data_IF_164666904792
#
_entry.id   IF_164666904792
#
_cell.length_a   1.000
_cell.length_b   1.000
_cell.length_c   1.000
_cell.angle_alpha   90.00
_cell.angle_beta   90.00
_cell.angle_gamma   90.00
#
_symmetry.space_group_name_H-M   'P 1'
#
loop_
_entity.id
_entity.type
_entity.pdbx_description
1 polymer ?
#
# COMPACT_ATOMS: atom_id res chain seq x y z
N UNK A 1 -13.47 -16.96 65.39
CA UNK A 1 -14.76 -16.34 64.69
C UNK A 1 -14.54 -14.67 64.48
N UNK A 2 -13.64 -14.56 63.49
CA UNK A 2 -13.15 -13.23 63.33
C UNK A 2 -13.99 -12.30 62.96
N UNK A 3 -14.64 -11.65 63.69
CA UNK A 3 -15.29 -9.89 63.22
C UNK A 3 -14.34 -9.49 62.45
N UNK A 4 -14.47 -9.79 61.26
CA UNK A 4 -14.85 -8.73 60.23
C UNK A 4 -15.66 -7.90 60.34
N UNK A 5 -15.49 -6.31 60.54
CA UNK A 5 -16.23 -5.05 61.45
C UNK A 5 -16.79 -4.56 59.51
N UNK A 6 -17.20 -5.03 59.47
CA UNK A 6 -18.36 -4.36 57.74
C UNK A 6 -18.09 -2.81 58.20
N UNK A 7 -16.66 -2.03 57.75
CA UNK A 7 -16.39 -0.54 57.96
C UNK A 7 -18.00 -0.51 56.67
N UNK A 8 -19.05 0.57 56.71
CA UNK A 8 -19.37 1.24 55.86
C UNK A 8 -18.22 2.63 55.30
N UNK A 9 -18.61 2.69 54.20
CA UNK A 9 -18.21 4.15 53.43
C UNK A 9 -18.97 5.14 54.50
N UNK A 10 -18.19 6.39 54.41
CA UNK A 10 -18.47 7.78 55.11
C UNK A 10 -19.18 8.49 53.57
N UNK A 11 -20.24 8.91 53.63
CA UNK A 11 -20.96 9.82 52.50
C UNK A 11 -19.76 10.64 52.09
N UNK A 12 -18.91 11.67 52.91
CA UNK A 12 -18.02 12.50 51.84
C UNK A 12 -17.06 11.67 51.40
N UNK A 13 -16.66 10.46 51.88
CA UNK A 13 -15.64 9.67 50.83
C UNK A 13 -16.45 9.16 49.47
N UNK A 14 -17.39 9.09 49.49
CA UNK A 14 -18.06 8.82 48.26
C UNK A 14 -17.99 10.04 47.42
N UNK A 15 -18.70 11.03 47.91
CA UNK A 15 -18.57 11.92 47.33
C UNK A 15 -17.46 12.49 46.61
N UNK A 16 -16.16 12.71 47.80
CA UNK A 16 -14.79 12.87 47.10
C UNK A 16 -14.51 11.66 45.60
N UNK A 17 -14.86 10.71 46.43
CA UNK A 17 -14.35 9.22 45.08
C UNK A 17 -14.85 9.26 43.80
N UNK A 18 -16.54 10.07 43.66
CA UNK A 18 -16.91 10.60 42.82
C UNK A 18 -16.67 11.88 42.43
N UNK A 19 -16.07 13.21 42.80
CA UNK A 19 -15.47 14.11 42.47
C UNK A 19 -14.24 13.61 41.61
N UNK A 20 -13.68 12.76 41.92
CA UNK A 20 -12.26 12.57 41.40
C UNK A 20 -12.40 11.89 39.91
N UNK A 21 -13.19 10.73 40.36
CA UNK A 21 -13.91 10.02 38.86
C UNK A 21 -14.83 10.73 37.93
N UNK A 22 -15.42 11.79 38.13
CA UNK A 22 -15.64 12.88 37.06
C UNK A 22 -14.61 14.16 36.58
N UNK A 23 -14.22 14.13 37.50
CA UNK A 23 -12.49 15.02 36.66
C UNK A 23 -11.60 14.14 35.74
N UNK A 24 -11.49 12.67 35.74
CA UNK A 24 -10.56 12.29 35.56
C UNK A 24 -11.41 11.59 34.08
N UNK A 25 -12.96 11.57 34.50
CA UNK A 25 -13.77 11.30 32.87
C UNK A 25 -13.45 12.55 32.07
N UNK A 26 -13.78 13.43 32.68
CA UNK A 26 -13.74 14.44 31.55
C UNK A 26 -12.66 14.89 31.15
N UNK A 27 -11.22 14.51 31.39
CA UNK A 27 -10.10 14.32 31.05
C UNK A 27 -9.86 13.97 30.29
N UNK A 28 -10.40 11.98 30.11
CA UNK A 28 -9.96 10.94 29.36
C UNK A 28 -11.02 11.24 27.72
N UNK A 29 -12.38 11.73 28.31
CA UNK A 29 -13.25 11.65 27.32
C UNK A 29 -13.01 11.91 26.23
N UNK A 30 -12.08 13.28 25.96
CA UNK A 30 -11.50 13.82 24.68
C UNK A 30 -10.11 13.05 23.96
N UNK A 31 -9.38 12.57 24.70
CA UNK A 31 -8.21 11.75 24.98
C UNK A 31 -8.80 10.89 23.68
N UNK A 32 -9.41 10.39 24.00
CA UNK A 32 -9.78 9.07 23.39
C UNK A 32 -10.59 9.36 22.19
N UNK A 33 -11.50 10.14 21.84
CA UNK A 33 -11.73 10.87 20.58
C UNK A 33 -10.77 11.04 19.47
N UNK A 34 -9.62 11.82 20.16
CA UNK A 34 -8.53 12.33 19.43
C UNK A 34 -7.52 10.78 18.83
N UNK A 35 -7.40 10.23 19.88
CA UNK A 35 -6.81 8.42 19.33
C UNK A 35 -7.13 7.71 18.37
N UNK A 36 -8.82 8.05 18.73
CA UNK A 36 -9.28 6.77 17.74
C UNK A 36 -9.25 7.63 16.04
N UNK A 37 -8.72 7.88 15.37
CA UNK A 37 -9.40 8.10 13.83
C UNK A 37 -9.14 6.81 13.24
N UNK A 38 -9.67 6.04 12.86
CA UNK A 38 -10.15 4.35 12.33
C UNK A 38 -9.52 4.72 11.04
N UNK A 39 -10.28 5.80 10.20
CA UNK A 39 -9.87 6.31 8.70
C UNK A 39 -8.29 6.27 8.64
N UNK A 40 -7.95 7.31 9.64
CA UNK A 40 -6.55 8.01 9.36
C UNK A 40 -5.50 6.59 9.81
N UNK A 41 -6.21 6.19 10.79
CA UNK A 41 -5.42 5.10 11.04
C UNK A 41 -5.38 3.77 9.62
N UNK A 42 -6.54 3.18 9.36
CA UNK A 42 -6.85 2.42 7.78
C UNK A 42 -6.11 2.62 6.85
N UNK A 43 -5.47 4.49 6.54
CA UNK A 43 -5.43 4.72 5.24
C UNK A 43 -3.98 4.58 5.75
N UNK A 44 -3.26 4.88 6.68
CA UNK A 44 -2.06 5.06 7.01
C UNK A 44 -1.02 3.44 7.43
N UNK A 45 -2.12 2.52 7.83
CA UNK A 45 -1.85 0.97 7.79
C UNK A 45 -2.05 0.31 6.00
N UNK A 46 -2.61 0.36 5.41
CA UNK A 46 -2.85 0.23 4.08
C UNK A 46 -1.65 0.42 2.74
N UNK A 47 -1.25 2.08 2.94
CA UNK A 47 0.01 3.15 2.66
C UNK A 47 1.05 2.16 3.73
N UNK A 48 1.02 1.59 4.54
CA UNK A 48 2.16 0.93 5.27
C UNK A 48 2.49 -0.87 4.54
N UNK A 49 1.09 -1.43 4.51
CA UNK A 49 1.30 -2.46 3.96
C UNK A 49 1.96 -2.26 2.23
N UNK A 50 1.66 -1.57 1.53
CA UNK A 50 2.15 -1.04 0.41
C UNK A 50 3.51 -0.68 0.62
N UNK A 51 4.39 0.12 1.46
CA UNK A 51 5.22 0.46 1.79
C UNK A 51 6.55 -0.74 1.97
N UNK A 52 5.80 -1.31 3.29
CA UNK A 52 6.23 -2.98 3.18
C UNK A 52 6.75 -3.73 2.34
N UNK A 53 5.29 -3.71 1.56
CA UNK A 53 5.64 -5.15 0.40
C UNK A 53 6.91 -4.79 -0.98
N UNK A 54 6.59 -3.28 -1.20
CA UNK A 54 7.84 -2.85 -2.05
C UNK A 54 9.43 -3.38 -1.12
N UNK A 55 9.48 -2.43 -0.26
CA UNK A 55 10.84 -2.76 0.48
C UNK A 55 11.18 -4.29 0.75
N UNK A 56 9.82 -4.99 1.03
CA UNK A 56 10.62 -6.27 1.02
C UNK A 56 11.08 -7.14 -0.41
N UNK A 57 10.12 -7.10 -1.65
CA UNK A 57 10.30 -7.44 -2.62
C UNK A 57 11.67 -6.94 -3.26
N UNK A 58 12.28 -6.04 -2.68
CA UNK A 58 13.47 -5.23 -3.31
C UNK A 58 14.49 -6.13 -2.31
N UNK A 59 14.31 -6.22 -0.98
CA UNK A 59 15.48 -6.38 -0.24
C UNK A 59 15.38 -8.40 -0.24
N UNK A 60 14.31 -8.82 -0.37
CA UNK A 60 14.79 -10.44 -0.61
C UNK A 60 14.57 -11.07 -2.10
N UNK A 61 14.50 -9.98 -2.87
CA UNK A 61 15.02 -10.17 -4.52
C UNK A 61 14.28 -10.74 -5.09
N UNK A 62 12.46 -10.76 -4.44
CA UNK A 62 11.56 -11.53 -4.70
C UNK A 62 9.91 -10.82 -5.30
N UNK A 63 9.19 -11.15 -5.97
CA UNK A 63 8.19 -10.59 -6.20
C UNK A 63 6.95 -10.67 -4.93
N UNK A 64 6.14 -9.57 -4.82
CA UNK A 64 5.49 -9.86 -3.91
C UNK A 64 4.32 -8.90 -4.49
N UNK A 65 2.99 -10.36 -4.10
CA UNK A 65 1.78 -9.42 -4.88
C UNK A 65 0.63 -9.29 -3.51
N UNK A 66 -0.16 -8.27 -3.73
CA UNK A 66 -1.25 -7.37 -2.93
C UNK A 66 -2.24 -7.52 -3.51
N UNK A 67 -3.32 -8.20 -2.62
CA UNK A 67 -4.87 -7.93 -3.31
C UNK A 67 -5.56 -7.84 -2.40
N UNK A 68 -6.47 -7.79 -2.21
CA UNK A 68 -8.22 -7.66 -1.88
C UNK A 68 -8.47 -9.09 -1.18
N UNK A 69 -8.75 -9.28 -0.22
CA UNK A 69 -9.58 -10.67 0.58
C UNK A 69 -10.42 -11.04 -0.13
N UNK A 70 -10.31 -12.27 -0.79
CA UNK A 70 -11.50 -12.79 -1.55
C UNK A 70 -12.72 -13.12 -0.53
N UNK A 71 -12.40 -13.66 0.61
CA UNK A 71 -13.19 -13.30 1.44
C UNK A 71 -14.25 -12.44 2.14
N UNK A 72 -13.64 -11.37 2.43
CA UNK A 72 -13.56 -10.21 2.81
C UNK A 72 -12.32 -8.90 1.94
N UNK A 73 -13.01 -8.78 0.70
CA UNK A 73 -12.71 -7.78 -0.52
C UNK A 73 -12.50 -5.93 0.15
N UNK A 74 -13.62 -5.56 1.06
CA UNK A 74 -13.78 -4.23 1.33
C UNK A 74 -12.64 -4.19 2.38
N UNK A 75 -12.66 -4.73 3.48
CA UNK A 75 -11.52 -4.69 5.00
C UNK A 75 -10.60 -5.66 4.96
N UNK A 76 -9.63 -6.40 4.10
CA UNK A 76 -8.74 -7.49 4.28
C UNK A 76 -7.97 -7.51 2.60
N UNK A 77 -6.50 -7.14 3.15
CA UNK A 77 -5.53 -7.92 2.40
C UNK A 77 -5.38 -9.35 2.27
N UNK A 78 -4.88 -9.79 1.19
CA UNK A 78 -3.45 -10.50 1.27
C UNK A 78 -2.22 -10.51 0.67
N UNK A 79 -1.42 -10.65 1.31
CA UNK A 79 0.17 -10.43 0.83
C UNK A 79 0.76 -11.63 0.49
N UNK A 80 1.25 -12.00 -0.65
CA UNK A 80 1.99 -13.28 -1.25
C UNK A 80 3.59 -12.73 -1.70
N UNK A 81 3.91 -13.73 -1.63
CA UNK A 81 5.73 -13.78 -1.85
C UNK A 81 5.88 -14.70 -3.18
N UNK A 82 6.31 -14.09 -4.13
CA UNK A 82 7.00 -15.49 -5.21
C UNK A 82 8.22 -15.74 -5.08
N UNK A 83 8.69 -16.75 -4.95
CA UNK A 83 10.18 -17.24 -5.11
C UNK A 83 11.04 -16.73 -5.97
N UNK A 84 10.22 -15.88 -7.28
CA UNK A 84 10.36 -15.45 -8.68
C UNK A 84 11.01 -14.19 -8.13
N UNK A 85 11.59 -13.98 -9.59
CA UNK A 85 11.94 -11.56 -9.23
C UNK A 85 10.99 -11.08 -9.94
N UNK A 86 9.95 -11.63 -10.51
CA UNK A 86 9.09 -10.83 -11.64
C UNK A 86 7.79 -10.77 -11.02
N UNK A 87 7.12 -10.14 -11.19
CA UNK A 87 5.56 -10.28 -11.43
C UNK A 87 4.63 -11.05 -12.50
N UNK A 88 5.06 -10.87 -13.44
CA UNK A 88 4.63 -11.67 -14.38
C UNK A 88 5.00 -13.03 -14.81
N UNK A 89 4.34 -14.09 -14.98
CA UNK A 89 4.69 -15.15 -15.39
C UNK A 89 5.53 -15.18 -17.08
N UNK A 90 6.53 -14.83 -17.01
CA UNK A 90 7.58 -14.65 -18.18
C UNK A 90 7.08 -15.91 -18.79
N UNK A 91 6.50 -16.07 -20.44
CA UNK A 91 6.27 -17.02 -21.03
C UNK A 91 7.22 -16.52 -22.26
N UNK A 92 8.11 -18.05 -22.72
CA UNK A 92 9.02 -17.65 -23.75
C UNK A 92 8.86 -19.24 -24.86
N UNK A 93 9.61 -19.58 -25.80
CA UNK A 93 9.36 -20.84 -26.70
C UNK A 93 10.76 -21.50 -26.77
N UNK A 94 10.81 -22.75 -27.03
CA UNK A 94 12.16 -23.26 -27.50
C UNK A 94 12.47 -23.07 -28.82
N UNK A 95 13.44 -22.41 -29.06
CA UNK A 95 14.45 -22.55 -30.49
C UNK A 95 14.36 -23.49 -31.33
N UNK A 96 15.15 -24.67 -30.49
CA UNK A 96 15.19 -26.35 -30.67
C UNK A 96 14.73 -27.36 -29.97
N UNK A 97 14.55 -28.28 -30.94
CA UNK A 97 14.24 -29.78 -30.27
C UNK A 97 15.35 -30.00 -28.57
N UNK A 98 14.77 -30.34 -27.62
CA UNK A 98 16.23 -30.47 -26.77
C UNK A 98 15.42 -32.20 -26.26
N UNK A 99 16.55 -32.82 -25.82
CA UNK A 99 16.70 -34.13 -25.43
C UNK A 99 16.70 -34.37 -23.92
N UNK A 100 16.23 -35.44 -23.38
CA UNK A 100 15.94 -35.85 -21.80
C UNK A 100 17.18 -35.40 -21.17
N UNK A 101 18.28 -35.12 -21.32
CA UNK A 101 19.70 -35.06 -20.70
C UNK A 101 20.46 -33.81 -21.03
N UNK A 102 19.80 -33.34 -21.54
CA UNK A 102 19.74 -31.77 -21.87
C UNK A 102 19.86 -30.70 -20.43
N UNK A 103 20.76 -29.91 -20.16
CA UNK A 103 20.36 -28.75 -19.23
C UNK A 103 20.45 -27.43 -19.56
N UNK A 104 20.69 -26.88 -20.99
CA UNK A 104 20.50 -26.30 -21.84
C UNK A 104 19.14 -25.70 -22.77
N UNK A 105 18.21 -24.91 -22.39
CA UNK A 105 17.24 -24.63 -23.12
C UNK A 105 17.79 -23.69 -24.17
N UNK A 106 17.54 -23.53 -25.17
CA UNK A 106 17.68 -22.53 -26.42
C UNK A 106 16.12 -21.67 -26.74
N UNK A 107 16.26 -20.98 -26.17
CA UNK A 107 14.86 -20.13 -26.47
C UNK A 107 14.79 -18.78 -26.95
N UNK A 108 13.50 -18.10 -27.62
CA UNK A 108 13.25 -17.06 -28.67
C UNK A 108 14.07 -15.80 -27.76
N UNK A 109 13.70 -16.11 -26.13
CA UNK A 109 14.62 -15.02 -25.14
C UNK A 109 14.36 -14.98 -24.33
N UNK A 110 15.42 -14.63 -23.85
CA UNK A 110 15.66 -15.02 -22.07
C UNK A 110 15.14 -13.79 -20.96
N UNK A 111 14.83 -12.59 -21.90
CA UNK A 111 13.84 -11.55 -20.73
C UNK A 111 13.18 -11.87 -20.02
N UNK A 112 13.37 -11.70 -18.90
CA UNK A 112 12.77 -11.78 -17.39
C UNK A 112 13.06 -12.99 -16.76
N UNK A 113 13.64 -13.87 -17.68
CA UNK A 113 14.09 -15.12 -16.97
C UNK A 113 15.73 -14.70 -15.94
N UNK A 114 15.76 -15.14 -14.35
CA UNK A 114 16.60 -14.90 -13.94
C UNK A 114 17.27 -16.05 -12.91
N UNK A 115 18.42 -16.09 -12.67
CA UNK A 115 19.35 -17.69 -12.13
C UNK A 115 18.44 -18.00 -10.64
N UNK A 116 17.12 -18.97 -10.20
CA UNK A 116 16.98 -19.32 -9.46
C UNK A 116 15.48 -19.50 -10.05
N UNK A 117 14.82 -19.21 -10.80
CA UNK A 117 13.27 -19.18 -11.20
C UNK A 117 12.95 -20.67 -11.57
N UNK A 118 12.05 -21.13 -10.89
CA UNK A 118 11.49 -22.72 -11.83
C UNK A 118 10.35 -22.20 -12.71
N UNK A 119 10.86 -23.32 -13.55
CA UNK A 119 10.12 -23.41 -14.49
C UNK A 119 9.29 -24.84 -14.84
N UNK A 120 7.90 -24.25 -15.84
CA UNK A 120 7.13 -25.36 -16.58
C UNK A 120 7.79 -25.24 -18.39
N UNK A 121 8.04 -26.50 -18.35
CA UNK A 121 8.68 -26.54 -19.79
C UNK A 121 7.39 -27.72 -20.73
N UNK A 122 6.11 -27.35 -21.18
CA UNK A 122 5.82 -28.24 -22.02
C UNK A 122 4.64 -28.54 -21.14
N UNK A 123 5.20 -30.15 -20.76
CA UNK A 123 4.28 -31.33 -20.11
C UNK A 123 5.28 -31.68 -18.95
N UNK A 124 6.36 -31.22 -19.20
CA UNK A 124 7.31 -31.79 -18.30
C UNK A 124 7.30 -31.63 -16.74
N UNK A 125 6.94 -32.75 -15.90
CA UNK A 125 6.45 -32.53 -14.01
C UNK A 125 7.78 -32.19 -13.58
N UNK A 126 9.63 -32.25 -14.31
CA UNK A 126 10.74 -31.99 -13.43
C UNK A 126 10.41 -30.73 -12.49
N UNK A 127 11.22 -30.88 -11.70
CA UNK A 127 11.55 -29.22 -10.88
C UNK A 127 12.89 -28.87 -11.82
N UNK A 128 12.52 -27.82 -13.14
CA UNK A 128 13.06 -27.34 -13.50
C UNK A 128 13.73 -25.46 -13.21
N UNK A 129 14.96 -25.60 -12.53
CA UNK A 129 15.51 -24.42 -11.98
C UNK A 129 16.43 -23.66 -12.29
N UNK A 130 16.34 -22.47 -13.03
CA UNK A 130 17.23 -21.27 -14.17
C UNK A 130 18.36 -21.61 -13.13
N UNK A 131 19.71 -22.07 -13.72
CA UNK A 131 21.04 -21.69 -12.83
C UNK A 131 21.63 -20.33 -13.53
N UNK A 132 21.27 -20.47 -14.71
CA UNK A 132 22.14 -19.05 -15.37
C UNK A 132 21.79 -18.80 -16.60
N UNK A 133 21.50 -17.60 -17.38
CA UNK A 133 20.81 -16.91 -18.82
C UNK A 133 21.92 -16.37 -18.95
N UNK A 134 21.74 -16.61 -20.35
CA UNK A 134 22.91 -15.83 -21.89
C UNK A 134 21.89 -15.44 -22.68
N UNK A 135 22.31 -13.93 -22.41
CA UNK A 135 21.01 -13.36 -23.59
C UNK A 135 21.92 -12.92 -25.09
N UNK A 136 23.33 -13.41 -24.97
CA UNK A 136 23.64 -13.16 -26.35
C UNK A 136 23.43 -14.68 -27.21
N UNK A 137 23.41 -15.54 -26.29
CA UNK A 137 22.91 -17.11 -27.25
C UNK A 137 21.84 -17.34 -27.15
N UNK A 138 21.14 -16.57 -26.11
CA UNK A 138 19.11 -16.60 -25.36
C UNK A 138 18.97 -18.07 -25.23
N UNK A 139 20.11 -18.11 -24.45
CA UNK A 139 20.30 -19.86 -23.57
C UNK A 139 19.41 -19.97 -21.96
N UNK A 140 18.89 -20.76 -21.39
CA UNK A 140 18.49 -20.97 -20.14
C UNK A 140 19.67 -22.35 -19.75
N UNK A 141 20.18 -21.98 -18.77
CA UNK A 141 20.95 -23.20 -18.66
C UNK A 141 20.45 -24.00 -17.18
N UNK A 142 19.98 -24.83 -16.71
CA UNK A 142 19.13 -25.95 -15.95
C UNK A 142 19.96 -26.54 -14.59
N UNK A 143 19.70 -25.93 -13.59
CA UNK A 143 20.72 -27.06 -12.16
C UNK A 143 20.51 -28.24 -12.71
N UNK A 144 19.56 -28.83 -13.14
CA UNK A 144 19.11 -30.36 -13.91
C UNK A 144 18.65 -30.49 -15.01
N UNK A 145 19.60 -31.54 -15.46
CA UNK A 145 18.75 -32.04 -17.10
C UNK A 145 16.76 -32.13 -17.03
N UNK A 146 16.42 -31.60 -18.42
CA UNK A 146 14.63 -32.09 -18.04
C UNK A 146 14.42 -33.01 -18.43
N UNK A 147 13.63 -33.38 -17.77
CA UNK A 147 12.98 -35.60 -17.71
C UNK A 147 12.10 -35.90 -18.43
N UNK A 148 12.04 -35.11 -19.64
CA UNK A 148 11.30 -35.29 -20.81
C UNK A 148 11.90 -34.69 -22.08
N UNK A 149 11.49 -34.70 -23.56
CA UNK A 149 12.30 -34.51 -24.81
C UNK A 149 11.01 -33.52 -25.27
N UNK A 150 11.51 -32.12 -25.58
CA UNK A 150 10.66 -31.33 -26.44
C UNK A 150 11.23 -30.82 -27.51
N UNK A 151 9.77 -30.78 -28.59
CA UNK A 151 10.19 -30.06 -29.87
C UNK A 151 10.25 -28.50 -29.83
N UNK A 152 11.18 -27.90 -30.58
CA UNK A 152 10.58 -26.81 -30.84
C UNK A 152 9.84 -26.13 -31.12
N UNK A 153 9.58 -25.27 -30.36
CA UNK A 153 8.40 -23.84 -30.30
C UNK A 153 7.06 -24.40 -29.10
N UNK A 154 7.79 -25.55 -27.83
CA UNK A 154 7.18 -25.60 -26.74
C UNK A 154 7.56 -24.72 -25.91
N UNK A 155 6.41 -24.37 -25.05
CA UNK A 155 6.31 -23.27 -24.45
C UNK A 155 7.12 -23.36 -23.21
N UNK A 156 7.86 -22.57 -22.74
CA UNK A 156 8.69 -22.43 -21.37
C UNK A 156 7.99 -21.46 -20.66
N UNK A 157 7.62 -21.50 -19.34
CA UNK A 157 6.38 -20.35 -18.54
C UNK A 157 7.44 -20.20 -17.19
N UNK A 158 7.70 -19.31 -16.31
CA UNK A 158 8.08 -19.50 -14.94
C UNK A 158 6.76 -19.75 -14.24
N UNK A 159 6.79 -20.79 -13.42
CA UNK A 159 5.95 -21.21 -12.46
C UNK A 159 6.03 -19.73 -11.20
N UNK A 160 5.07 -19.17 -10.95
CA UNK A 160 4.74 -18.57 -9.81
C UNK A 160 4.16 -19.41 -8.76
N UNK A 161 5.31 -19.53 -8.10
CA UNK A 161 5.12 -20.23 -6.65
C UNK A 161 4.37 -18.98 -5.19
N UNK A 162 3.12 -18.32 -5.32
CA UNK A 162 2.29 -17.58 -4.77
C UNK A 162 2.53 -18.19 -3.56
N UNK A 163 2.90 -17.84 -2.62
CA UNK A 163 2.73 -18.45 -0.58
C UNK A 163 2.56 -17.11 -0.24
N UNK A 164 1.31 -17.33 0.86
CA UNK A 164 1.13 -15.88 1.84
C UNK A 164 2.58 -15.89 2.51
N UNK A 165 2.69 -14.74 2.47
CA UNK A 165 3.53 -14.35 3.07
C UNK A 165 3.68 -13.80 4.75
N UNK A 166 4.88 -14.74 5.48
CA UNK A 166 4.40 -15.25 6.96
C UNK A 166 5.17 -14.04 7.59
N UNK A 167 5.76 -12.67 7.09
CA UNK A 167 5.97 -11.59 7.95
C UNK A 167 4.60 -10.30 8.18
N UNK A 168 3.77 -10.64 7.51
CA UNK A 168 2.05 -9.49 7.39
C UNK A 168 1.53 -10.26 8.31
N UNK A 169 1.44 -9.65 9.45
CA UNK A 169 0.73 -10.30 10.07
C UNK A 169 -1.02 -10.05 10.21
N UNK A 170 -1.84 -11.06 10.36
CA UNK A 170 -3.31 -10.91 10.02
C UNK A 170 -3.93 -9.71 10.33
N UNK A 171 -3.57 -9.09 11.19
CA UNK A 171 -4.00 -7.69 12.51
C UNK A 171 -3.87 -6.53 11.34
N UNK A 172 -2.18 -6.54 10.94
CA UNK A 172 -2.13 -5.45 10.11
C UNK A 172 -2.26 -5.74 8.67
N UNK A 173 -3.14 -6.87 8.42
CA UNK A 173 -3.80 -7.11 6.73
C UNK A 173 -4.36 -6.58 7.19
N UNK A 174 -5.73 -6.32 8.11
CA UNK A 174 -7.25 -6.24 8.32
C UNK A 174 -7.31 -5.01 8.64
N UNK A 175 -8.27 -4.07 8.03
CA UNK A 175 -8.73 -2.45 8.53
C UNK A 175 -10.06 -2.74 9.31
N UNK A 176 -10.12 -1.08 10.05
CA UNK A 176 -11.08 -1.16 11.08
C UNK A 176 -13.08 -1.62 10.54
N UNK A 177 -13.74 -2.33 11.34
CA UNK A 177 -14.79 -2.67 10.52
C UNK A 177 -15.55 -1.43 10.02
N UNK A 178 -15.20 -0.38 10.31
CA UNK A 178 -15.87 1.20 10.34
C UNK A 178 -15.20 1.91 8.83
N UNK A 179 -14.23 1.13 8.33
CA UNK A 179 -13.71 1.86 7.30
C UNK A 179 -13.48 0.59 6.32
N UNK A 180 -14.06 1.31 4.69
CA UNK A 180 -14.26 0.24 3.69
C UNK A 180 -13.41 0.55 2.52
N UNK A 181 -12.89 -0.06 1.92
CA UNK A 181 -11.93 0.02 0.82
C UNK A 181 -12.45 -0.25 -0.79
N UNK A 182 -12.41 0.67 -1.08
CA UNK A 182 -12.65 0.31 -2.72
C UNK A 182 -11.55 1.08 -4.02
N UNK A 183 -11.19 0.00 -4.69
CA UNK A 183 -10.19 0.33 -6.00
C UNK A 183 -11.08 0.70 -6.79
N UNK A 184 -10.14 1.96 -7.63
CA UNK A 184 -10.09 1.83 -9.02
C UNK A 184 -11.00 1.60 -10.51
N UNK A 185 -9.75 -0.35 -10.29
CA UNK A 185 -9.85 -1.15 -10.49
C UNK A 185 -10.72 -2.28 -9.95
N UNK A 186 -11.28 -3.54 -10.54
CA UNK A 186 -12.21 -4.24 -9.77
C UNK A 186 -11.40 -5.60 -9.86
N UNK A 187 -11.26 -6.46 -8.63
CA UNK A 187 -10.44 -7.52 -8.39
C UNK A 187 -9.16 -7.02 -8.39
N UNK A 188 -8.60 -6.04 -8.58
CA UNK A 188 -7.05 -5.66 -8.14
C UNK A 188 -6.20 -6.52 -8.05
N UNK A 189 -5.23 -6.54 -8.92
CA UNK A 189 -3.60 -7.25 -8.04
C UNK A 189 -2.96 -6.28 -8.12
N UNK A 190 -2.27 -5.91 -7.36
CA UNK A 190 -0.46 -5.26 -6.93
C UNK A 190 0.57 -6.22 -6.73
N UNK A 191 1.14 -6.45 -8.14
CA UNK A 191 2.48 -6.97 -7.84
C UNK A 191 4.09 -5.96 -7.95
N UNK A 192 4.73 -6.03 -7.02
CA UNK A 192 5.68 -5.58 -6.65
C UNK A 192 7.15 -6.16 -7.38
N UNK A 193 7.66 -6.14 -8.32
CA UNK A 193 8.89 -7.18 -8.89
C UNK A 193 10.17 -6.66 -7.46
N UNK A 194 11.72 -7.23 -7.90
CA UNK A 194 12.55 -7.33 -7.29
C UNK A 194 13.21 -5.92 -7.26
N UNK A 195 12.91 -5.07 -7.83
CA UNK A 195 13.46 -3.87 -8.37
C UNK A 195 12.79 -2.63 -7.68
N UNK A 196 10.97 -3.35 -7.09
CA UNK A 196 10.31 -2.37 -6.68
C UNK A 196 9.40 -1.76 -7.70
N UNK A 197 9.22 -1.81 -8.47
CA UNK A 197 8.63 -1.67 -9.51
C UNK A 197 7.13 -2.25 -9.59
N UNK A 198 5.87 -1.44 -9.64
CA UNK A 198 4.90 -1.83 -9.12
C UNK A 198 3.95 -1.74 -10.63
N UNK A 199 3.49 -3.27 -10.96
CA UNK A 199 2.43 -3.90 -11.85
C UNK A 199 1.46 -4.26 -11.56
N UNK A 200 0.26 -3.39 -12.30
CA UNK A 200 -0.78 -3.39 -11.31
C UNK A 200 -1.60 -4.82 -12.62
N UNK A 201 -2.89 -5.28 -12.30
CA UNK A 201 -3.63 -5.99 -13.35
C UNK A 201 -4.87 -6.45 -12.70
N UNK A 202 -5.78 -6.64 -13.48
CA UNK A 202 -7.34 -6.99 -13.22
C UNK A 202 -7.85 -7.96 -13.64
N UNK A 203 -9.13 -8.60 -13.99
CA UNK A 203 -9.61 -9.81 -14.58
C UNK A 203 -9.15 -9.33 -16.22
N UNK A 204 -9.10 -8.26 -16.85
CA UNK A 204 -8.69 -7.81 -18.17
C UNK A 204 -6.88 -8.29 -18.30
N UNK A 205 -6.22 -8.44 -17.39
CA UNK A 205 -4.90 -8.70 -17.71
C UNK A 205 -3.85 -7.19 -17.13
N UNK A 206 -3.07 -6.70 -17.36
CA UNK A 206 -1.97 -5.50 -16.87
C UNK A 206 -2.35 -4.50 -16.81
N UNK A 207 -3.16 -3.63 -15.90
CA UNK A 207 -4.12 -2.12 -16.03
C UNK A 207 -2.60 -1.34 -16.91
N UNK A 208 -2.98 -0.24 -17.55
CA UNK A 208 -2.25 0.89 -18.16
C UNK A 208 -2.46 2.00 -16.84
N UNK A 209 -3.32 1.97 -15.88
CA UNK A 209 -3.60 2.95 -15.14
C UNK A 209 -2.87 2.74 -13.70
N UNK A 210 -2.29 3.82 -13.19
CA UNK A 210 -1.78 3.72 -11.78
C UNK A 210 -3.06 2.86 -10.48
N UNK A 211 -2.88 2.13 -9.45
CA UNK A 211 -3.44 1.65 -8.77
C UNK A 211 -4.24 2.90 -7.43
N UNK A 212 -5.53 3.19 -7.78
CA UNK A 212 -6.39 4.51 -6.63
C UNK A 212 -7.29 3.64 -5.96
N UNK A 213 -6.83 3.14 -4.65
CA UNK A 213 -8.00 2.73 -2.95
C UNK A 213 -8.03 3.85 -2.63
N UNK A 214 -9.72 4.36 -2.15
CA UNK A 214 -10.38 5.11 -1.51
C UNK A 214 -10.82 4.25 -0.60
N UNK A 215 -10.55 4.52 0.74
CA UNK A 215 -10.86 3.84 2.03
C UNK A 215 -11.90 4.93 2.62
N UNK A 216 -13.11 5.00 2.77
CA UNK A 216 -14.24 5.02 3.06
C UNK A 216 -14.70 4.96 4.70
N UNK A 217 -14.94 6.01 5.47
CA UNK A 217 -15.47 5.52 6.83
C UNK A 217 -16.79 5.70 6.48
N UNK A 218 -17.55 4.62 7.40
CA UNK A 218 -19.16 4.39 7.07
C UNK A 218 -19.12 5.46 8.38
N UNK A 219 -19.29 5.81 9.26
CA UNK A 219 -19.45 6.24 10.42
C UNK A 219 -19.46 8.05 10.12
N UNK A 220 -18.66 9.11 9.11
CA UNK A 220 -18.17 9.75 9.10
C UNK A 220 -18.30 10.00 7.94
N UNK A 221 -18.24 9.72 6.88
CA UNK A 221 -18.54 9.68 5.52
C UNK A 221 -17.14 10.43 4.73
N UNK A 222 -16.24 10.24 5.27
CA UNK A 222 -14.89 10.69 5.36
C UNK A 222 -13.83 9.80 4.30
N UNK A 223 -13.01 10.61 3.47
CA UNK A 223 -12.40 9.57 2.63
C UNK A 223 -10.77 9.88 2.86
N UNK A 224 -9.76 8.43 2.43
CA UNK A 224 -8.40 8.30 2.91
C UNK A 224 -8.02 7.74 1.50
N UNK A 225 -7.46 8.38 0.37
CA UNK A 225 -6.80 8.05 -0.95
C UNK A 225 -5.46 7.54 -0.35
N UNK A 226 -5.33 6.06 -1.39
CA UNK A 226 -3.90 6.09 -1.63
C UNK A 226 -3.95 5.39 -3.00
N UNK A 227 -2.62 5.81 -3.67
CA UNK A 227 -2.43 5.81 -4.71
C UNK A 227 -0.67 5.35 -4.78
N UNK A 228 -0.85 4.03 -5.90
CA UNK A 228 0.45 3.61 -6.06
C UNK A 228 0.68 3.45 -7.65
N UNK A 229 1.59 3.93 -8.01
CA UNK A 229 2.14 4.68 -9.32
C UNK A 229 2.84 3.17 -9.71
N UNK A 230 2.84 3.09 -11.40
CA UNK A 230 3.89 2.26 -11.77
C UNK A 230 5.17 1.87 -11.32
N UNK A 231 6.04 3.05 -11.39
CA UNK A 231 7.24 3.33 -10.75
C UNK A 231 7.43 2.82 -9.07
N UNK A 232 6.33 2.63 -9.01
CA UNK A 232 6.46 1.80 -7.37
C UNK A 232 6.25 2.94 -6.34
N UNK A 233 5.78 3.93 -6.32
CA UNK A 233 5.95 5.75 -5.82
C UNK A 233 4.65 5.28 -5.11
N UNK A 234 4.68 5.44 -3.55
CA UNK A 234 3.34 5.09 -3.22
C UNK A 234 3.09 6.50 -2.25
N UNK A 235 1.66 7.09 -2.67
CA UNK A 235 1.36 8.02 -1.61
C UNK A 235 0.18 7.74 -1.41
N UNK A 236 -0.08 8.83 0.00
CA UNK A 236 -1.61 8.59 0.43
C UNK A 236 -1.94 9.63 1.37
N UNK A 237 -3.13 10.11 1.01
CA UNK A 237 -4.11 11.32 1.15
C UNK A 237 -4.86 11.54 2.47
N UNK A 238 -5.31 11.76 3.76
CA UNK A 238 -6.63 11.85 3.83
C UNK A 238 -7.27 13.24 3.89
N UNK A 239 -8.37 12.91 3.16
CA UNK A 239 -9.25 14.12 2.11
C UNK A 239 -10.04 14.02 3.15
N UNK A 240 -10.31 15.29 4.15
CA UNK A 240 -11.25 15.85 4.52
C UNK A 240 -12.48 16.04 3.42
N UNK A 241 -13.65 15.45 4.55
CA UNK A 241 -14.85 15.74 3.49
C UNK A 241 -15.11 17.59 3.06
N UNK A 242 -14.84 17.62 1.95
CA UNK A 242 -15.02 18.97 1.42
C UNK A 242 -16.46 19.12 2.25
N UNK A 243 -16.53 20.66 3.12
CA UNK A 243 -17.43 20.59 4.05
C UNK A 243 -18.82 20.77 3.22
N UNK A 244 -19.50 19.91 2.92
CA UNK A 244 -20.68 20.28 2.34
C UNK A 244 -21.69 21.73 2.61
N UNK A 245 -21.09 22.53 2.22
CA UNK A 245 -22.12 23.77 2.52
C UNK A 245 -23.51 23.18 2.06
N UNK A 246 -24.04 22.64 3.61
CA UNK A 246 -25.61 22.96 3.90
C UNK A 246 -25.81 24.85 3.73
N UNK A 247 -26.18 24.84 2.49
CA UNK A 247 -26.51 26.06 2.35
C UNK A 247 -28.02 26.04 3.05
N UNK A 248 -28.60 26.05 4.00
CA UNK A 248 -29.47 26.08 4.84
C UNK A 248 -30.31 26.78 3.99
N UNK A 249 -30.87 26.42 3.29
CA UNK A 249 -32.19 27.29 2.35
C UNK A 249 -33.28 27.20 3.83
N UNK A 250 -33.15 28.53 4.30
CA UNK A 250 -33.57 29.32 5.09
C UNK A 250 -35.47 29.09 4.36
N UNK A 251 -36.04 28.10 4.28
CA UNK A 251 -37.71 28.05 4.45
C UNK A 251 -37.64 28.99 5.23
N UNK A 252 -38.39 30.10 4.60
CA UNK A 252 -39.50 30.65 5.29
C UNK A 252 -40.86 30.13 5.51
N UNK A 253 -41.02 30.11 6.55
CA UNK A 253 -42.21 29.52 6.98
C UNK A 253 -43.66 29.47 6.19
N UNK A 254 -44.65 28.77 6.40
CA UNK A 254 -45.76 28.99 6.23
C UNK A 254 -46.39 27.32 7.26
N UNK A 255 -47.36 27.63 8.50
CA UNK A 255 -47.76 26.65 9.17
C UNK A 255 -49.19 26.54 8.46
N UNK A 256 -49.41 25.16 7.83
CA UNK A 256 -50.96 25.14 7.58
C UNK A 256 -51.48 23.83 8.38
N UNK A 257 -52.34 24.04 9.01
CA UNK A 257 -52.78 23.03 9.90
C UNK A 257 -54.02 22.48 9.14
N UNK A 258 -53.97 21.40 9.13
CA UNK A 258 -55.23 20.60 8.86
C UNK A 258 -55.47 19.07 9.18
N UNK A 259 -56.32 19.43 10.15
CA UNK A 259 -57.15 18.17 10.15
C UNK A 259 -57.90 16.89 9.83
N UNK A 260 -57.78 15.84 9.05
CA UNK A 260 -57.94 14.69 8.88
C UNK A 260 -58.05 13.20 8.77
N UNK A 261 -59.30 13.00 9.58
CA UNK A 261 -59.17 11.48 10.25
C UNK A 261 -59.57 10.90 9.08
N UNK A 262 -59.06 9.19 9.63
CA UNK A 262 -59.95 8.08 9.82
C UNK A 262 -59.51 7.16 8.48
N UNK A 263 -59.33 5.52 8.99
CA UNK A 263 -59.92 4.84 8.55
C UNK A 263 -58.93 3.37 7.73
N UNK A 264 -59.52 2.31 7.88
CA UNK A 264 -58.70 1.15 7.48
C UNK A 264 -59.33 0.55 6.89
N UNK A 265 -58.40 0.17 5.74
CA UNK A 265 -58.90 -0.83 5.20
C UNK A 265 -57.91 -2.01 4.92
N UNK A 266 -58.27 -3.35 4.69
CA UNK A 266 -57.42 -4.83 4.53
C UNK A 266 -57.40 -5.05 3.27
N UNK A 267 -56.59 -6.08 2.30
CA UNK A 267 -56.85 -6.48 0.87
C UNK A 267 -55.43 -6.48 0.18
N UNK A 268 -55.03 -7.65 0.61
CA UNK A 268 -55.10 -8.60 -0.10
C UNK A 268 -55.36 -8.68 -1.67
N UNK A 269 -54.80 -9.09 -2.49
CA UNK A 269 -54.66 -9.78 -3.72
C UNK A 269 -53.01 -10.37 -4.30
N UNK A 270 -53.34 -11.47 -3.71
CA UNK A 270 -52.44 -12.24 -5.42
C UNK A 270 -52.96 -11.82 -6.72
N UNK A 271 -52.25 -11.85 -7.90
CA UNK A 271 -52.12 -12.13 -9.35
C UNK A 271 -50.72 -12.77 -9.81
N UNK A 272 -50.48 -13.82 -9.76
CA UNK A 272 -49.80 -14.47 -10.98
C UNK A 272 -50.28 -14.31 -12.74
N UNK A 273 -49.72 -13.97 -13.30
CA UNK A 273 -49.87 -14.67 -14.63
C UNK A 273 -47.98 -14.04 -15.69
N UNK A 274 -47.35 -15.42 -15.64
CA UNK A 274 -46.48 -15.79 -16.96
C UNK A 274 -47.55 -15.60 -18.47
N UNK A 275 -47.25 -15.83 -19.48
CA UNK A 275 -45.72 -16.35 -20.23
C UNK A 275 -45.01 -15.62 -21.17
N UNK A 276 -43.87 -15.67 -21.56
CA UNK A 276 -43.33 -16.78 -23.16
C UNK A 276 -43.29 -14.95 -23.86
N UNK A 277 -42.66 -14.90 -24.64
CA UNK A 277 -41.55 -14.68 -26.11
C UNK A 277 -40.28 -15.10 -26.16
N UNK A 278 -39.94 -16.34 -26.81
CA UNK A 278 -40.39 -16.81 -27.86
C UNK A 278 -39.43 -15.94 -28.99
N UNK A 279 -38.67 -16.19 -29.78
CA UNK A 279 -37.90 -15.00 -31.06
C UNK A 279 -36.62 -14.88 -31.53
N UNK A 280 -36.41 -16.67 -32.16
CA UNK A 280 -35.45 -17.08 -33.14
C UNK A 280 -34.44 -16.58 -33.79
N UNK A 281 -33.60 -16.84 -34.14
CA UNK A 281 -32.29 -16.25 -35.52
C UNK A 281 -32.06 -15.00 -35.55
N UNK A 282 -30.20 -15.31 -35.96
CA UNK A 282 -29.43 -15.57 -36.86
C UNK A 282 -28.20 -15.94 -36.95
N UNK A 283 -27.87 -17.28 -37.78
CA UNK A 283 -26.76 -17.31 -38.27
C UNK A 283 -25.89 -15.94 -39.53
N UNK A 284 -24.58 -15.91 -39.02
CA UNK A 284 -24.06 -15.72 -39.82
C UNK A 284 -22.16 -15.67 -39.17
N UNK A 285 -21.55 -17.01 -39.71
CA UNK A 285 -20.48 -16.75 -40.95
C UNK A 285 -20.04 -15.22 -41.62
N UNK A 286 -18.76 -15.00 -41.08
CA UNK A 286 -18.36 -14.21 -42.23
C UNK A 286 -16.64 -15.08 -41.65
N UNK A 287 -15.84 -15.30 -42.77
CA UNK A 287 -14.68 -15.45 -42.97
C UNK A 287 -13.72 -14.77 -43.53
N UNK A 288 -12.95 -14.12 -42.83
CA UNK A 288 -11.74 -12.76 -43.42
C UNK A 288 -10.86 -13.49 -43.32
N UNK A 289 -10.29 -14.43 -43.73
CA UNK A 289 -8.96 -14.13 -43.81
C UNK A 289 -8.07 -12.89 -44.76
N UNK A 290 -7.35 -11.87 -43.62
CA UNK A 290 -6.41 -11.26 -44.02
C UNK A 290 -5.17 -11.44 -43.72
N UNK A 291 -4.35 -11.83 -44.41
CA UNK A 291 -3.17 -12.22 -44.52
C UNK A 291 -2.08 -10.84 -45.03
N UNK A 292 -1.65 -10.17 -43.73
CA UNK A 292 -0.86 -8.81 -43.80
C UNK A 292 0.23 -9.30 -43.36
N UNK A 293 1.38 -8.89 -44.19
CA UNK A 293 2.39 -9.40 -44.21
C UNK A 293 3.43 -8.19 -43.58
N UNK A 294 4.08 -8.49 -43.01
CA UNK A 294 4.81 -7.18 -41.99
C UNK A 294 6.16 -6.54 -42.93
N UNK A 295 6.43 -5.31 -43.13
CA UNK A 295 7.19 -4.85 -44.07
C UNK A 295 8.95 -5.03 -43.23
N UNK A 296 9.91 -5.51 -44.22
CA UNK A 296 10.99 -5.82 -43.61
C UNK A 296 11.69 -4.44 -43.22
N UNK A 297 12.54 -4.21 -42.11
CA UNK A 297 13.62 -3.62 -41.68
C UNK A 297 14.93 -3.37 -42.68
N UNK A 298 15.09 -2.01 -43.51
CA UNK A 298 15.92 -1.55 -43.68
C UNK A 298 17.42 -1.82 -43.09
N UNK A 299 18.36 -2.33 -43.91
CA UNK A 299 20.03 -2.58 -43.16
C UNK A 299 20.63 -1.15 -43.55
N UNK A 300 20.30 -0.28 -42.95
CA UNK A 300 21.91 0.90 -43.02
C UNK A 300 21.90 1.62 -41.51
N UNK A 301 22.80 1.28 -40.34
CA UNK A 301 23.49 1.83 -39.68
C UNK A 301 24.68 1.02 -39.26
N UNK A 302 25.94 1.74 -39.87
CA UNK A 302 27.29 1.56 -39.33
C UNK A 302 28.04 2.41 -38.21
N UNK A 303 28.25 1.40 -37.71
CA UNK A 303 28.86 1.86 -35.94
C UNK A 303 30.36 2.29 -36.51
N UNK A 304 30.75 3.81 -36.48
CA UNK A 304 31.78 4.32 -36.15
C UNK A 304 32.58 3.99 -34.99
N UNK A 305 33.50 3.64 -34.96
CA UNK A 305 35.01 2.98 -33.97
C UNK A 305 35.37 3.88 -33.21
N UNK A 306 35.28 4.80 -32.58
CA UNK A 306 36.01 5.69 -32.27
C UNK A 306 36.34 5.96 -30.55
N UNK A 307 37.44 5.43 -30.43
CA UNK A 307 38.40 5.92 -29.49
C UNK A 307 38.35 6.34 -28.00
N UNK A 308 38.66 4.93 -27.28
CA UNK A 308 38.93 5.32 -25.44
C UNK A 308 40.43 6.35 -25.16
N UNK A 309 39.09 7.17 -24.89
CA UNK A 309 40.96 8.16 -24.35
C UNK A 309 40.11 8.57 -22.65
N UNK A 310 41.44 8.20 -21.86
CA UNK A 310 41.63 8.15 -19.97
C UNK A 310 40.90 9.42 -19.92
N UNK A 311 39.55 9.22 -18.92
CA UNK A 311 39.23 10.41 -18.22
C UNK A 311 40.05 10.50 -16.96
N UNK A 312 40.73 11.55 -16.45
CA UNK A 312 41.83 12.22 -15.31
C UNK A 312 40.18 12.70 -14.23
N UNK A 313 40.22 12.35 -13.58
CA UNK A 313 39.31 12.62 -12.01
C UNK A 313 39.71 14.61 -11.85
N UNK A 314 38.82 14.88 -11.56
CA UNK A 314 38.79 16.28 -11.01
C UNK A 314 38.04 16.04 -9.28
N UNK A 315 38.82 16.25 -8.50
CA UNK A 315 38.68 16.34 -7.15
C UNK A 315 38.38 18.22 -6.80
N UNK A 316 36.93 18.70 -7.00
CA UNK A 316 36.79 19.85 -6.10
C UNK A 316 35.41 19.69 -5.63
N UNK A 317 35.36 19.26 -4.78
CA UNK A 317 34.57 19.78 -3.90
C UNK A 317 34.75 20.82 -2.74
N UNK A 318 33.99 21.90 -3.53
CA UNK A 318 33.84 23.01 -2.40
C UNK A 318 32.82 22.76 -1.34
N UNK A 319 32.65 22.41 0.02
CA UNK A 319 31.77 22.90 0.52
C UNK A 319 31.34 24.41 1.43
N UNK A 320 29.65 24.46 0.91
CA UNK A 320 29.35 25.55 0.91
C UNK A 320 29.71 25.97 2.43
N UNK A 321 30.57 27.43 2.77
CA UNK A 321 30.19 28.01 3.83
C UNK A 321 29.10 28.09 4.49
N UNK A 322 28.80 27.10 5.44
CA UNK A 322 27.44 27.52 6.24
C UNK A 322 27.74 28.97 6.88
N UNK A 323 27.17 29.81 7.12
CA UNK A 323 27.96 31.21 7.91
C UNK A 323 27.23 30.88 9.28
N UNK A 324 27.67 30.41 10.21
CA UNK A 324 27.66 30.05 11.82
C UNK A 324 27.65 31.00 12.36
N UNK A 325 26.76 31.99 11.81
CA UNK A 325 26.81 33.35 13.01
C UNK A 325 26.41 33.04 14.11
N UNK A 326 26.69 32.88 15.23
CA UNK A 326 26.31 32.51 16.66
C UNK A 326 25.45 33.58 17.15
N UNK A 327 23.95 33.20 16.87
CA UNK A 327 23.11 33.50 16.94
C UNK A 327 22.93 33.50 18.59
N UNK A 328 23.04 35.20 19.11
CA UNK A 328 22.89 35.79 20.70
C UNK A 328 21.13 35.25 21.07
N UNK A 329 21.53 35.04 21.90
CA UNK A 329 20.25 34.10 22.83
C UNK A 329 19.52 34.94 23.47
N UNK A 330 19.00 35.71 23.05
CA UNK A 330 18.26 37.03 23.52
C UNK A 330 17.75 37.73 23.43
N UNK A 331 17.09 37.69 21.78
CA UNK A 331 16.16 38.82 21.29
C UNK A 331 15.66 38.17 19.75
N UNK A 332 14.91 37.40 19.80
CA UNK A 332 14.00 36.69 18.75
C UNK A 332 12.40 37.58 19.67
N UNK A 333 12.31 38.64 18.84
CA UNK A 333 10.83 39.17 18.70
C UNK A 333 9.73 38.09 18.31
N UNK A 334 9.13 37.05 19.23
CA UNK A 334 8.53 35.72 18.38
C UNK A 334 7.28 35.96 18.29
N UNK A 335 6.84 36.80 18.31
CA UNK A 335 5.50 37.59 18.29
C UNK A 335 5.10 37.98 16.83
N UNK A 336 6.02 37.47 15.68
CA UNK A 336 5.82 37.66 14.08
C UNK A 336 6.27 36.73 13.13
N UNK A 337 6.52 35.54 13.48
CA UNK A 337 6.63 34.40 13.00
C UNK A 337 5.39 33.39 12.22
N UNK A 338 5.37 32.99 11.07
CA UNK A 338 4.54 32.30 10.44
C UNK A 338 4.56 30.70 10.78
N UNK A 339 3.50 30.41 10.99
CA UNK A 339 3.34 28.39 11.67
C UNK A 339 4.52 27.94 11.19
N UNK A 340 4.92 28.11 9.94
CA UNK A 340 6.07 27.04 8.91
C UNK A 340 7.29 27.40 9.69
N UNK A 341 7.44 28.85 10.02
CA UNK A 341 8.66 29.20 10.33
C UNK A 341 8.85 28.81 11.63
N UNK A 342 7.90 29.00 12.40
CA UNK A 342 7.54 28.26 13.89
C UNK A 342 8.18 26.67 13.80
N UNK A 343 7.55 26.21 12.48
CA UNK A 343 7.56 24.71 12.62
C UNK A 343 9.20 24.11 12.41
N UNK A 344 10.01 25.16 11.82
CA UNK A 344 11.43 25.12 11.46
C UNK A 344 12.27 25.24 12.69
N UNK A 345 11.94 26.29 13.41
CA UNK A 345 12.45 26.64 14.61
C UNK A 345 12.18 25.40 15.98
N UNK A 346 11.40 24.74 15.85
CA UNK A 346 10.57 23.33 16.37
C UNK A 346 11.65 22.12 16.05
N UNK A 347 11.66 21.83 14.77
CA UNK A 347 12.67 20.89 14.21
C UNK A 347 13.61 21.01 14.61
N UNK A 348 14.44 22.07 14.15
CA UNK A 348 15.91 22.84 14.31
C UNK A 348 16.11 22.24 16.23
N UNK A 349 15.08 22.96 17.26
CA UNK A 349 15.19 22.49 18.53
C UNK A 349 15.24 20.89 18.65
N UNK A 350 14.05 20.18 18.45
CA UNK A 350 14.43 18.33 17.97
C UNK A 350 15.82 17.86 17.90
N UNK A 351 16.28 18.96 16.85
CA UNK A 351 17.66 18.12 15.96
C UNK A 351 18.92 18.05 17.28
N UNK A 352 18.63 19.48 18.14
CA UNK A 352 19.85 19.84 18.69
C UNK A 352 19.77 19.54 20.11
N UNK A 353 18.28 18.56 20.46
CA UNK A 353 18.17 18.22 22.02
C UNK A 353 18.85 17.09 21.92
N UNK A 354 19.86 16.81 23.12
CA UNK A 354 20.66 15.71 23.09
C UNK A 354 19.81 14.05 23.31
N UNK A 355 19.19 14.36 24.09
CA UNK A 355 17.85 13.38 24.73
C UNK A 355 17.22 12.75 23.79
N UNK A 356 17.02 13.40 22.71
CA UNK A 356 15.86 13.21 21.31
C UNK A 356 17.09 12.50 20.84
N UNK A 357 17.71 12.85 20.65
CA UNK A 357 18.78 12.44 19.70
C UNK A 357 19.26 10.57 19.94
N UNK A 358 19.61 10.94 21.53
CA UNK A 358 20.17 9.76 22.52
C UNK A 358 19.28 8.50 22.40
N UNK A 359 17.57 8.74 21.80
CA UNK A 359 16.80 8.04 21.76
C UNK A 359 16.37 7.30 20.43
N UNK A 360 16.65 8.10 19.59
CA UNK A 360 16.90 7.59 18.37
C UNK A 360 17.69 7.12 17.97
N UNK A 361 18.97 7.29 18.66
CA UNK A 361 20.59 6.47 18.15
C UNK A 361 20.18 5.64 19.06
N UNK A 362 19.87 5.21 20.52
CA UNK A 362 19.43 3.92 20.72
C UNK A 362 19.89 3.78 21.76
N UNK A 363 20.74 4.41 22.34
CA UNK A 363 22.07 5.02 23.24
C UNK A 363 21.62 4.92 24.74
N UNK A 364 20.06 5.36 25.07
CA UNK A 364 19.16 5.84 25.99
C UNK A 364 18.33 4.89 25.90
N UNK A 365 17.68 3.96 26.96
CA UNK A 365 16.38 4.07 27.24
C UNK A 365 15.87 4.59 27.71
N UNK A 366 14.45 4.86 27.23
CA UNK A 366 12.93 5.50 27.90
C UNK A 366 13.02 5.09 29.34
N UNK A 367 13.25 5.68 30.40
CA UNK A 367 12.92 5.78 31.40
C UNK A 367 11.66 6.95 31.98
N UNK A 368 10.49 6.60 32.19
CA UNK A 368 9.22 7.36 32.07
C UNK A 368 9.38 8.14 33.74
N UNK A 369 10.21 7.45 34.39
CA UNK A 369 10.15 7.73 36.01
C UNK A 369 11.66 8.92 36.10
N UNK A 370 12.27 8.81 35.06
CA UNK A 370 14.18 9.66 35.44
C UNK A 370 13.45 11.27 35.39
N UNK A 371 14.47 11.95 35.98
CA UNK A 371 14.28 13.11 35.34
C UNK A 371 14.47 13.84 34.28
N UNK A 372 15.78 13.39 33.40
CA UNK A 372 15.85 13.86 32.12
C UNK A 372 14.51 13.38 31.29
N UNK A 373 13.80 12.33 31.22
CA UNK A 373 12.59 12.03 30.56
C UNK A 373 11.65 13.25 31.03
N UNK A 374 11.20 13.84 32.02
CA UNK A 374 10.40 14.10 32.58
C UNK A 374 10.52 16.32 32.44
N UNK A 375 12.03 16.53 32.37
CA UNK A 375 12.08 17.60 31.42
C UNK A 375 12.05 17.63 30.54
N UNK A 376 12.31 16.69 29.51
CA UNK A 376 12.29 16.83 28.11
C UNK A 376 10.87 16.53 27.80
N UNK A 377 9.84 16.16 28.53
CA UNK A 377 8.57 16.22 28.04
C UNK A 377 8.12 17.40 28.33
N UNK A 378 8.20 18.07 29.30
CA UNK A 378 8.08 19.34 29.81
C UNK A 378 8.47 20.74 29.19
N UNK A 379 9.40 20.46 28.35
CA UNK A 379 10.37 21.17 26.96
C UNK A 379 9.17 21.28 25.99
N UNK A 380 9.28 19.97 25.83
CA UNK A 380 8.20 19.52 24.55
C UNK A 380 6.97 20.20 24.48
N UNK A 381 6.14 20.40 25.82
CA UNK A 381 4.63 20.66 25.99
C UNK A 381 4.80 22.58 25.73
N UNK A 382 5.66 22.88 26.33
CA UNK A 382 6.31 24.34 26.56
C UNK A 382 6.33 24.93 24.87
N UNK A 383 7.66 24.42 24.07
CA UNK A 383 7.96 24.30 22.51
C UNK A 383 6.61 23.83 22.16
N UNK A 384 5.28 23.07 22.10
CA UNK A 384 4.53 22.53 21.14
C UNK A 384 3.52 23.89 21.89
N UNK A 385 3.36 24.39 22.48
CA UNK A 385 2.56 25.72 23.13
C UNK A 385 2.65 26.91 21.78
N UNK A 386 4.55 26.92 22.45
CA UNK A 386 4.68 28.30 21.50
C UNK A 386 4.26 28.30 19.89
N UNK A 387 4.70 26.57 19.39
CA UNK A 387 4.37 26.55 18.02
C UNK A 387 2.06 27.00 17.59
N UNK A 388 1.91 26.68 18.60
CA UNK A 388 0.33 26.54 18.30
C UNK A 388 -0.07 28.02 18.43
N UNK A 389 0.53 28.97 19.75
CA UNK A 389 0.42 30.47 20.17
C UNK A 389 0.45 31.10 18.67
#
# INVERSE_FOLDING_TARGET
MNNTQDQGFTILELLAALAIIGILSAITTPLIMWANKPLQNGTYQAAGIFSQGRSRAIATTSALRIQPNPSNPEHSFIVQASDTRSCDPNTTVLTGAIATDSNQLAVVSTQGFAAGDRLKIGDDETENVVLTTDSNSATLTLGKPIGTAHSSGTTVEIIANWQNDKTFFQEDMTLPDTVKMIGNLADWELCFDSRGIATVSDTFGIAEDDLEITLISEKSQKEGKIIVFQGGMIDSVVIQPKDDIVVAALEDAETNTSNGSSAAATGSSTTTNDPSNNGSNATSNDNGTSTDTPPQPNPDYQLDEGVIVPSTSPTNNTTPETNTGAIDDNSFDSENLTFEQRRAVYQEWLDQNEYYQSILQGTETVDRDSEPYKEFVKEIIEKLTWLYS
#
